data_IF_695960727239
#
_entry.id   IF_695960727239
#
_cell.length_a   1.000
_cell.length_b   1.000
_cell.length_c   1.000
_cell.angle_alpha   90.00
_cell.angle_beta   90.00
_cell.angle_gamma   90.00
#
_symmetry.space_group_name_H-M   'P 1'
#
loop_
_entity.id
_entity.type
_entity.pdbx_description
1 polymer ?
#
# COMPACT_ATOMS: atom_id res chain seq x y z
N UNK A 1 -29.43 4.39 -0.16
CA UNK A 1 -30.13 5.63 -0.95
C UNK A 1 -29.46 6.89 0.71
N UNK A 2 -28.54 7.61 0.08
CA UNK A 2 -27.78 8.54 0.90
C UNK A 2 -28.46 9.70 1.73
N UNK A 3 -28.92 10.03 2.79
CA UNK A 3 -29.68 10.90 3.35
C UNK A 3 -29.50 12.37 3.61
N UNK A 4 -28.39 12.32 3.39
CA UNK A 4 -27.39 13.99 3.57
C UNK A 4 -28.00 14.47 1.96
N UNK A 5 -28.41 14.07 0.91
CA UNK A 5 -28.45 14.74 -0.12
C UNK A 5 -27.10 15.06 -0.92
N UNK A 6 -25.85 14.71 -0.20
CA UNK A 6 -24.24 14.44 -0.72
C UNK A 6 -24.09 13.19 -1.63
N UNK A 7 -23.57 13.88 -2.82
CA UNK A 7 -22.67 12.26 -3.29
C UNK A 7 -21.47 11.97 -2.36
N UNK A 8 -21.35 10.08 -2.69
CA UNK A 8 -20.41 9.54 -1.44
C UNK A 8 -19.16 10.25 -1.66
N UNK A 9 -18.75 11.11 -2.78
CA UNK A 9 -17.30 11.58 -3.04
C UNK A 9 -17.31 13.31 -2.22
N UNK A 10 -18.81 13.84 -2.00
CA UNK A 10 -18.79 15.18 -1.00
C UNK A 10 -18.56 15.20 -0.16
N UNK A 11 -18.97 14.09 0.49
CA UNK A 11 -18.93 13.62 1.92
C UNK A 11 -17.96 13.18 2.33
N UNK A 12 -16.76 12.15 1.61
CA UNK A 12 -15.63 12.35 1.90
C UNK A 12 -14.58 13.35 1.64
N UNK A 13 -15.22 14.49 1.01
CA UNK A 13 -14.09 15.40 0.60
C UNK A 13 -14.71 16.47 1.68
N UNK A 14 -15.66 16.30 2.17
CA UNK A 14 -15.92 17.23 3.63
C UNK A 14 -15.27 16.68 4.52
N UNK A 15 -15.29 15.12 4.89
CA UNK A 15 -15.05 14.69 5.89
C UNK A 15 -13.21 14.81 6.20
N UNK A 16 -12.61 14.67 4.87
CA UNK A 16 -10.79 15.18 4.96
C UNK A 16 -11.13 16.70 5.25
N UNK A 17 -11.98 16.90 5.13
CA UNK A 17 -11.95 18.92 5.31
C UNK A 17 -12.38 19.17 6.83
N UNK A 18 -12.46 18.15 7.85
CA UNK A 18 -12.64 18.00 9.62
C UNK A 18 -13.99 18.40 9.30
N UNK A 19 -15.20 18.39 8.80
CA UNK A 19 -16.55 18.48 8.87
C UNK A 19 -16.88 17.10 9.45
N UNK A 20 -18.19 17.21 10.34
CA UNK A 20 -18.83 15.73 10.57
C UNK A 20 -19.89 15.83 9.36
N UNK A 21 -19.94 14.81 8.99
CA UNK A 21 -20.47 13.99 7.92
C UNK A 21 -21.77 13.38 8.47
N UNK A 22 -21.79 13.07 9.44
CA UNK A 22 -22.45 12.06 10.31
C UNK A 22 -22.28 10.32 10.50
N UNK A 23 -22.98 9.33 10.81
CA UNK A 23 -22.34 8.50 10.89
C UNK A 23 -21.60 7.66 9.44
N UNK A 24 -20.52 7.49 9.43
CA UNK A 24 -19.55 6.86 8.45
C UNK A 24 -19.60 5.27 9.24
N UNK A 25 -19.59 4.04 8.94
CA UNK A 25 -19.10 3.51 9.56
C UNK A 25 -17.91 2.99 8.33
N UNK A 26 -16.58 2.71 9.00
CA UNK A 26 -15.22 1.99 9.31
C UNK A 26 -14.98 2.55 8.00
N UNK A 27 -13.70 3.49 8.24
CA UNK A 27 -12.89 3.80 6.78
C UNK A 27 -12.20 2.93 6.33
N UNK A 28 -12.28 2.12 5.99
CA UNK A 28 -10.54 0.80 5.67
C UNK A 28 -11.24 -0.87 5.90
N UNK A 29 -11.76 -1.35 4.36
CA UNK A 29 -12.19 -2.50 4.66
C UNK A 29 -10.90 -3.02 3.73
N UNK A 30 -9.97 -3.70 4.73
CA UNK A 30 -8.89 -4.71 3.41
C UNK A 30 -9.67 -5.77 3.31
N UNK A 31 -10.13 -6.78 4.28
CA UNK A 31 -11.31 -7.89 4.21
C UNK A 31 -12.65 -7.47 5.00
N UNK A 32 -14.01 -6.76 4.65
CA UNK A 32 -14.72 -7.58 5.27
C UNK A 32 -14.95 -8.84 5.01
N UNK A 33 -14.35 -9.70 5.49
CA UNK A 33 -14.27 -10.99 5.73
C UNK A 33 -15.87 -11.75 5.88
N UNK A 34 -17.31 -11.20 4.94
CA UNK A 34 -17.84 -12.67 4.66
C UNK A 34 -17.13 -14.34 4.84
N UNK A 35 -17.23 -14.89 5.72
CA UNK A 35 -15.89 -15.78 6.13
C UNK A 35 -15.60 -16.21 5.04
N UNK A 36 -14.30 -16.34 4.29
CA UNK A 36 -14.09 -16.85 3.10
C UNK A 36 -14.02 -18.50 3.92
N UNK A 37 -14.75 -19.44 3.02
CA UNK A 37 -15.77 -19.33 2.55
C UNK A 37 -16.77 -18.81 2.19
N UNK A 38 -17.37 -17.61 1.42
CA UNK A 38 -18.32 -17.06 1.24
C UNK A 38 -19.25 -17.99 1.28
N UNK A 39 -20.57 -17.92 1.04
CA UNK A 39 -21.99 -19.08 1.59
C UNK A 39 -22.82 -17.98 1.35
N UNK A 40 -23.78 -18.49 0.04
CA UNK A 40 -24.91 -17.51 -0.45
C UNK A 40 -25.79 -18.49 0.46
N UNK A 41 -26.43 -17.94 1.29
CA UNK A 41 -27.75 -18.66 2.10
C UNK A 41 -28.87 -19.05 1.82
N UNK A 42 -29.03 -18.21 0.04
CA UNK A 42 -30.56 -17.90 -0.22
C UNK A 42 -31.04 -18.77 -1.54
N UNK A 43 -32.14 -19.00 -1.49
CA UNK A 43 -32.30 -20.25 -2.71
C UNK A 43 -32.11 -19.32 -4.11
N UNK A 44 -32.07 -17.82 -4.22
CA UNK A 44 -32.04 -17.18 -5.34
C UNK A 44 -30.76 -17.44 -6.17
N UNK A 45 -30.27 -16.72 -7.10
CA UNK A 45 -28.68 -17.45 -7.75
C UNK A 45 -27.92 -16.12 -7.56
N UNK A 46 -26.59 -16.89 -6.54
CA UNK A 46 -25.75 -15.60 -5.96
C UNK A 46 -25.81 -14.66 -6.95
N UNK A 47 -26.05 -13.39 -6.59
CA UNK A 47 -25.85 -11.64 -7.71
C UNK A 47 -24.43 -11.64 -7.99
N UNK A 48 -23.32 -12.47 -6.90
CA UNK A 48 -21.97 -12.09 -7.02
C UNK A 48 -21.16 -14.08 -6.70
N UNK A 49 -21.19 -14.30 -8.05
CA UNK A 49 -20.10 -15.66 -8.51
C UNK A 49 -18.69 -15.47 -8.15
N UNK A 50 -18.03 -16.48 -7.25
CA UNK A 50 -16.48 -16.24 -6.90
C UNK A 50 -15.52 -16.36 -8.45
N UNK A 51 -14.56 -15.22 -8.11
CA UNK A 51 -13.27 -15.46 -9.16
C UNK A 51 -12.67 -14.45 -9.64
N UNK A 52 -12.67 -13.24 -8.70
CA UNK A 52 -11.66 -12.19 -9.15
C UNK A 52 -11.62 -11.68 -7.97
N UNK A 53 -10.40 -10.77 -7.52
CA UNK A 53 -9.96 -9.83 -6.68
C UNK A 53 -11.29 -8.52 -6.28
N UNK A 54 -11.56 -7.68 -7.53
CA UNK A 54 -12.50 -6.83 -7.58
C UNK A 54 -13.67 -7.46 -7.45
N UNK A 55 -14.22 -9.02 -7.47
CA UNK A 55 -15.36 -9.18 -7.53
C UNK A 55 -15.63 -9.12 -5.71
N UNK A 56 -14.74 -9.56 -4.81
CA UNK A 56 -14.94 -9.21 -3.62
C UNK A 56 -15.18 -8.03 -3.41
N UNK A 57 -14.18 -6.96 -3.99
CA UNK A 57 -14.54 -5.36 -3.65
C UNK A 57 -16.04 -5.21 -4.23
N UNK A 58 -16.41 -5.37 -5.43
CA UNK A 58 -17.80 -4.92 -5.63
C UNK A 58 -19.03 -5.73 -4.45
N UNK A 59 -18.40 -6.61 -4.23
CA UNK A 59 -19.57 -7.24 -3.34
C UNK A 59 -19.46 -6.93 -1.80
N UNK A 60 -18.54 -6.32 -1.53
CA UNK A 60 -18.33 -5.28 -0.42
C UNK A 60 -18.80 -3.89 -0.02
N UNK A 61 -18.62 -3.01 -1.79
CA UNK A 61 -19.42 -1.90 -2.04
C UNK A 61 -20.81 -1.72 -2.02
N UNK A 62 -21.08 -2.88 -2.42
CA UNK A 62 -23.01 -3.15 -2.67
C UNK A 62 -23.01 -3.29 -1.71
N UNK A 63 -22.76 -4.20 -0.32
CA UNK A 63 -23.43 -4.53 1.25
C UNK A 63 -23.04 -3.34 1.34
N UNK A 64 -22.41 -2.58 1.36
CA UNK A 64 -22.34 -1.48 2.08
C UNK A 64 -23.46 -0.64 1.76
N UNK A 65 -23.70 -0.11 0.28
CA UNK A 65 -24.83 0.72 0.16
C UNK A 65 -25.90 0.00 0.69
N UNK A 66 -26.39 -1.03 0.53
CA UNK A 66 -27.20 -1.85 1.00
C UNK A 66 -27.62 -1.37 2.98
N UNK A 67 -26.72 -1.26 3.41
CA UNK A 67 -26.51 -1.03 4.98
C UNK A 67 -26.48 0.20 4.96
N UNK A 68 -26.50 1.22 4.06
CA UNK A 68 -26.50 2.14 4.42
C UNK A 68 -25.08 3.29 4.74
N UNK A 69 -24.20 2.27 4.57
CA UNK A 69 -22.73 2.87 4.52
C UNK A 69 -21.78 3.20 3.24
N UNK A 70 -20.66 3.63 4.10
CA UNK A 70 -20.33 5.03 2.56
C UNK A 70 -18.58 4.57 3.22
N UNK A 71 -18.04 2.88 2.58
CA UNK A 71 -16.75 2.54 3.31
C UNK A 71 -16.07 3.16 1.87
N UNK A 72 -14.28 3.52 2.15
CA UNK A 72 -13.60 4.06 1.06
C UNK A 72 -12.84 2.16 1.53
N UNK A 73 -12.26 1.77 -0.19
CA UNK A 73 -11.57 1.09 -0.02
C UNK A 73 -9.98 1.18 -0.28
N UNK A 74 -9.78 0.32 0.53
CA UNK A 74 -7.98 0.35 0.66
C UNK A 74 -7.68 -0.46 -0.64
N UNK A 75 -7.05 0.13 -1.68
CA UNK A 75 -6.98 -0.68 -3.16
C UNK A 75 -5.26 -0.22 -3.66
N UNK A 76 -4.31 -0.94 -3.72
CA UNK A 76 -3.29 -1.02 -4.68
C UNK A 76 -3.41 -1.35 -5.43
N UNK A 77 -3.13 -0.62 -6.19
CA UNK A 77 -2.91 -1.35 -8.20
C UNK A 77 -1.37 -1.95 -7.92
N UNK A 78 -1.64 -2.62 -8.80
CA UNK A 78 0.34 -3.53 -9.08
C UNK A 78 1.02 -2.88 -9.42
N UNK A 79 1.93 -2.45 -9.25
CA UNK A 79 3.28 -1.91 -10.06
C UNK A 79 4.34 -2.80 -10.39
N UNK A 80 3.89 -3.80 -11.48
CA UNK A 80 4.66 -4.73 -11.89
C UNK A 80 5.79 -4.60 -12.61
N UNK A 81 6.85 -4.85 -12.68
CA UNK A 81 8.18 -4.46 -13.45
C UNK A 81 8.09 -4.76 -14.62
N UNK A 82 8.65 -4.78 -15.25
CA UNK A 82 8.24 -5.15 -17.02
C UNK A 82 9.10 -6.30 -16.77
N UNK A 83 10.33 -6.23 -16.36
CA UNK A 83 11.33 -7.09 -16.20
C UNK A 83 10.85 -7.88 -15.23
N UNK A 84 10.17 -8.78 -15.35
CA UNK A 84 9.82 -9.97 -14.03
C UNK A 84 11.01 -10.59 -12.99
N UNK A 85 12.26 -10.04 -13.87
CA UNK A 85 13.30 -10.29 -12.98
C UNK A 85 13.53 -10.06 -11.46
N UNK A 86 12.64 -8.57 -11.89
CA UNK A 86 13.05 -7.81 -10.75
C UNK A 86 11.55 -7.87 -9.51
N UNK A 87 10.67 -9.20 -10.37
CA UNK A 87 9.68 -9.02 -8.83
C UNK A 87 10.47 -9.77 -7.67
N UNK A 88 10.57 -9.44 -6.64
CA UNK A 88 10.24 -9.62 -5.19
C UNK A 88 10.28 -11.14 -5.08
N UNK A 89 11.01 -12.18 -5.18
CA UNK A 89 10.35 -13.61 -4.59
C UNK A 89 10.28 -13.80 -3.28
N UNK A 90 8.92 -14.68 -3.12
CA UNK A 90 8.55 -15.07 -1.42
C UNK A 90 8.23 -16.42 -1.71
N UNK A 91 8.39 -17.17 -0.68
CA UNK A 91 8.70 -18.36 -0.07
C UNK A 91 8.26 -18.75 1.21
N UNK A 92 7.20 -19.24 1.17
CA UNK A 92 6.56 -19.67 2.92
C UNK A 92 6.24 -20.89 2.78
N UNK A 93 7.45 -21.44 4.03
CA UNK A 93 6.65 -22.72 4.49
C UNK A 93 6.38 -22.76 5.89
N UNK A 94 5.31 -23.59 5.85
CA UNK A 94 5.15 -24.03 7.82
C UNK A 94 4.79 -25.22 8.20
N UNK A 95 5.58 -24.89 9.31
CA UNK A 95 6.08 -26.46 9.66
C UNK A 95 5.43 -26.63 11.53
N UNK A 96 4.73 -26.99 11.89
CA UNK A 96 4.71 -27.40 13.73
C UNK A 96 4.19 -25.87 14.30
N UNK A 97 3.32 -24.94 13.65
CA UNK A 97 2.90 -23.92 13.78
C UNK A 97 3.73 -22.89 13.80
N UNK A 98 4.87 -22.56 12.78
CA UNK A 98 5.91 -21.79 12.70
C UNK A 98 5.84 -21.69 11.01
N UNK A 99 5.49 -20.57 10.53
CA UNK A 99 5.67 -19.88 9.24
C UNK A 99 7.04 -19.20 9.21
N UNK A 100 7.90 -19.86 7.90
CA UNK A 100 9.38 -19.28 8.04
C UNK A 100 9.04 -18.54 6.23
N UNK A 101 9.02 -17.63 6.32
CA UNK A 101 8.54 -16.87 4.67
C UNK A 101 10.35 -16.50 4.40
N UNK A 102 10.53 -16.65 3.54
CA UNK A 102 12.00 -16.28 2.77
C UNK A 102 11.88 -15.11 1.34
N UNK A 103 12.21 -14.07 1.04
CA UNK A 103 12.24 -12.77 0.41
C UNK A 103 13.20 -12.59 -0.18
N UNK A 104 13.54 -12.83 -1.82
CA UNK A 104 14.90 -13.01 -2.29
C UNK A 104 14.54 -11.86 -3.48
N UNK A 105 15.46 -11.12 -4.26
CA UNK A 105 15.61 -10.04 -4.78
C UNK A 105 16.80 -9.97 -5.78
N UNK A 106 16.98 -10.23 -6.90
CA UNK A 106 17.80 -10.12 -7.82
C UNK A 106 18.13 -9.03 -7.74
N UNK A 107 19.46 -8.35 -8.04
CA UNK A 107 20.31 -7.12 -8.66
C UNK A 107 21.41 -8.02 -9.42
N UNK A 108 22.14 -7.12 -10.25
CA UNK A 108 23.33 -6.80 -11.07
C UNK A 108 24.60 -7.09 -9.96
N UNK A 109 24.55 -6.68 -8.71
CA UNK A 109 25.40 -6.64 -7.95
C UNK A 109 25.50 -8.10 -6.97
N UNK A 110 24.30 -9.02 -7.03
CA UNK A 110 23.79 -9.80 -6.64
C UNK A 110 22.89 -10.16 -5.64
N UNK A 111 22.09 -11.31 -4.80
CA UNK A 111 20.99 -11.24 -4.26
C UNK A 111 20.76 -10.67 -3.02
N UNK A 112 19.76 -9.88 -2.78
CA UNK A 112 19.14 -9.64 -1.11
C UNK A 112 18.00 -10.17 -0.82
N UNK A 113 18.31 -10.65 0.51
CA UNK A 113 17.62 -11.58 0.51
C UNK A 113 17.24 -11.64 2.17
N UNK A 114 15.42 -11.92 2.88
CA UNK A 114 15.42 -11.91 4.07
C UNK A 114 14.90 -13.21 4.49
N UNK A 115 14.73 -13.56 5.49
CA UNK A 115 14.32 -14.33 6.25
C UNK A 115 13.36 -14.21 7.15
N UNK A 116 12.19 -14.46 7.33
CA UNK A 116 11.17 -14.01 8.68
C UNK A 116 10.84 -15.23 8.81
N UNK A 117 10.79 -15.84 10.52
CA UNK A 117 9.83 -16.74 11.36
C UNK A 117 8.47 -16.04 11.81
N UNK A 118 7.62 -16.57 11.71
CA UNK A 118 5.69 -16.29 12.64
C UNK A 118 5.49 -17.08 12.99
N UNK A 119 5.36 -16.91 14.37
CA UNK A 119 4.01 -18.39 14.92
C UNK A 119 3.41 -17.30 15.72
N UNK A 120 2.93 -17.39 16.65
CA UNK A 120 2.63 -16.04 17.71
C UNK A 120 3.14 -14.58 17.19
N UNK A 121 4.57 -14.28 17.15
CA UNK A 121 5.04 -13.00 17.05
C UNK A 121 5.83 -13.70 15.83
N UNK A 122 6.56 -12.37 14.77
CA UNK A 122 7.08 -12.25 13.89
C UNK A 122 8.78 -11.93 14.26
N UNK A 123 9.63 -12.83 14.05
CA UNK A 123 11.17 -12.80 14.29
C UNK A 123 11.75 -12.52 13.10
N UNK A 124 12.73 -11.58 12.92
CA UNK A 124 13.70 -12.27 11.50
C UNK A 124 15.06 -12.33 11.67
N UNK A 125 15.13 -13.55 10.76
CA UNK A 125 16.38 -14.64 11.12
C UNK A 125 17.55 -14.02 10.71
N UNK A 126 17.07 -13.43 8.84
CA UNK A 126 18.26 -13.06 8.39
C UNK A 126 17.38 -11.51 7.92
N UNK A 127 18.17 -10.56 8.21
CA UNK A 127 17.46 -8.76 8.04
C UNK A 127 18.04 -8.70 5.93
N UNK A 128 16.73 -8.47 6.00
CA UNK A 128 16.85 -7.70 3.94
C UNK A 128 18.14 -7.07 3.88
N UNK A 129 18.43 -5.81 5.23
CA UNK A 129 19.84 -4.86 5.00
C UNK A 129 20.61 -5.11 5.58
N UNK A 130 21.76 -5.24 6.07
CA UNK A 130 23.38 -5.77 6.66
C UNK A 130 24.11 -5.55 6.19
N UNK A 131 24.32 -4.54 5.46
CA UNK A 131 25.31 -3.54 5.09
C UNK A 131 25.28 -2.36 4.12
N UNK A 132 26.24 -1.44 4.35
CA UNK A 132 26.48 -0.03 3.31
C UNK A 132 26.07 -0.45 1.94
N UNK A 133 26.81 -1.99 1.21
CA UNK A 133 26.46 -2.12 -0.17
C UNK A 133 24.54 -2.73 -0.36
N UNK A 134 24.28 -3.36 0.89
CA UNK A 134 23.06 -3.94 0.62
C UNK A 134 22.01 -2.48 0.42
N UNK A 135 22.06 -1.47 0.58
CA UNK A 135 21.29 -0.50 0.89
C UNK A 135 22.03 0.06 -0.62
N UNK A 136 23.01 0.42 -1.13
CA UNK A 136 22.64 0.86 -2.59
C UNK A 136 22.19 -0.48 -3.49
N UNK A 137 22.67 -1.44 -3.21
CA UNK A 137 21.94 -2.34 -4.11
C UNK A 137 20.03 -2.27 -3.80
N UNK A 138 19.62 -1.79 -2.90
CA UNK A 138 17.94 -2.00 -2.50
C UNK A 138 18.03 -0.38 -3.38
N UNK A 139 18.57 0.79 -3.20
CA UNK A 139 18.44 1.55 -3.95
C UNK A 139 18.19 1.64 -5.56
N UNK A 140 18.97 0.68 -5.81
CA UNK A 140 19.05 0.48 -7.74
C UNK A 140 18.17 -0.12 -7.96
N UNK A 141 17.70 -1.16 -7.11
CA UNK A 141 16.52 -2.00 -7.15
C UNK A 141 15.26 -1.23 -7.71
N UNK A 142 14.88 -0.46 -6.14
CA UNK A 142 13.52 0.44 -6.35
C UNK A 142 13.69 1.29 -7.48
N UNK A 143 14.99 2.02 -8.15
CA UNK A 143 14.89 2.66 -9.54
C UNK A 143 14.76 1.70 -10.35
N UNK A 144 15.03 0.12 -10.66
CA UNK A 144 14.78 -0.62 -11.81
C UNK A 144 13.40 -0.86 -11.97
N UNK A 145 12.65 -1.39 -10.70
CA UNK A 145 11.23 -1.31 -10.61
C UNK A 145 10.50 -0.31 -11.11
N UNK A 146 11.13 0.75 -11.20
CA UNK A 146 9.87 2.04 -11.91
C UNK A 146 10.21 2.24 -13.02
N UNK A 147 10.50 0.98 -13.87
CA UNK A 147 10.12 0.85 -15.32
C UNK A 147 9.13 -0.37 -15.10
N UNK A 148 7.69 0.13 -14.67
CA UNK A 148 6.73 -0.92 -14.65
C UNK A 148 5.80 -0.82 -15.68
N UNK A 149 5.38 -1.72 -16.25
CA UNK A 149 3.84 -1.37 -16.93
C UNK A 149 2.65 -0.75 -16.57
N UNK A 150 3.39 0.84 -16.74
CA UNK A 150 2.01 1.92 -16.25
C UNK A 150 0.77 2.15 -17.18
N UNK A 151 0.84 1.66 -18.21
CA UNK A 151 -0.93 1.34 -18.78
C UNK A 151 -1.61 0.08 -18.42
N UNK A 152 -0.67 -0.45 -17.85
CA UNK A 152 -1.44 -1.90 -16.97
C UNK A 152 -2.18 -1.44 -15.91
N UNK A 153 -0.96 -0.53 -15.01
CA UNK A 153 -1.36 -0.09 -13.82
C UNK A 153 -2.37 0.91 -13.99
N UNK A 154 -2.76 1.56 -15.07
CA UNK A 154 -3.57 2.92 -15.49
C UNK A 154 -5.16 1.72 -15.43
N UNK A 155 -4.87 0.97 -16.39
CA UNK A 155 -6.25 -0.16 -16.62
C UNK A 155 -6.84 -0.71 -15.52
N UNK A 156 -6.10 -1.23 -14.86
CA UNK A 156 -6.24 -2.17 -13.41
C UNK A 156 -6.82 -0.80 -12.28
N UNK A 157 -6.17 0.36 -12.15
CA UNK A 157 -6.93 1.03 -11.34
C UNK A 157 -7.80 1.76 -11.84
N UNK A 158 -8.09 1.68 -13.41
CA UNK A 158 -9.49 2.25 -13.95
C UNK A 158 -10.74 1.38 -13.85
N UNK A 159 -10.48 0.07 -13.48
CA UNK A 159 -10.92 -1.09 -13.46
C UNK A 159 -12.25 -1.34 -11.67
N UNK A 160 -11.16 -1.15 -10.86
CA UNK A 160 -11.10 -0.76 -9.96
C UNK A 160 -12.21 0.27 -9.13
N UNK A 161 -11.56 1.56 -10.09
CA UNK A 161 -12.30 2.96 -9.85
C UNK A 161 -13.89 2.59 -10.48
N UNK A 162 -14.39 1.55 -11.50
CA UNK A 162 -15.35 0.71 -12.01
C UNK A 162 -16.21 0.34 -11.33
N UNK A 163 -15.55 -0.62 -10.10
CA UNK A 163 -15.88 -1.55 -9.52
C UNK A 163 -16.41 -1.11 -8.11
N UNK A 164 -15.81 -0.12 -7.60
CA UNK A 164 -16.06 1.02 -6.39
C UNK A 164 -17.21 2.00 -6.81
N UNK A 165 -17.25 2.56 -7.88
CA UNK A 165 -18.20 3.92 -8.26
C UNK A 165 -17.82 4.75 -7.99
N UNK A 166 -19.00 5.52 -7.03
CA UNK A 166 -18.44 7.06 -7.01
C UNK A 166 -18.07 7.33 -5.18
N UNK A 167 -17.69 6.05 -4.93
CA UNK A 167 -17.08 5.92 -3.70
C UNK A 167 -15.72 5.86 -3.88
N UNK A 168 -14.89 7.04 -3.35
CA UNK A 168 -13.28 7.10 -3.20
C UNK A 168 -12.67 6.34 -3.46
N UNK A 169 -11.93 6.19 -4.03
CA UNK A 169 -10.64 5.09 -4.19
C UNK A 169 -9.66 5.77 -3.00
N UNK A 170 -9.11 4.87 -2.38
CA UNK A 170 -7.72 5.38 -1.27
C UNK A 170 -6.88 4.76 -2.37
N UNK A 171 -5.76 5.18 -3.06
CA UNK A 171 -4.35 4.74 -3.51
C UNK A 171 -3.44 3.85 -2.18
N UNK A 172 -3.33 3.11 -1.89
CA UNK A 172 -2.40 3.04 -1.07
C UNK A 172 -0.73 2.74 -1.66
N UNK A 173 -0.37 3.27 -0.36
CA UNK A 173 1.52 2.85 0.12
C UNK A 173 1.77 2.61 1.04
N UNK A 174 2.45 1.36 1.18
CA UNK A 174 3.00 0.68 2.36
C UNK A 174 4.31 1.21 2.09
N UNK A 175 4.82 1.73 3.57
CA UNK A 175 5.94 1.87 3.70
C UNK A 175 7.37 3.20 3.51
N UNK A 176 6.90 3.91 4.42
CA UNK A 176 7.78 5.25 4.33
C UNK A 176 9.14 4.16 3.28
N UNK A 177 9.97 5.41 2.92
CA UNK A 177 11.30 4.82 2.17
C UNK A 177 12.28 3.82 2.34
N UNK A 178 12.35 4.37 3.85
CA UNK A 178 13.73 4.01 4.59
C UNK A 178 13.09 2.75 5.45
N UNK A 179 11.68 2.30 5.61
CA UNK A 179 11.53 0.93 6.42
C UNK A 179 11.11 -0.26 6.33
N UNK A 180 11.94 -0.78 5.20
CA UNK A 180 12.14 -1.96 5.16
C UNK A 180 13.76 -3.09 5.90
N UNK A 181 14.46 -1.62 6.54
CA UNK A 181 15.53 -2.35 7.66
C UNK A 181 14.57 -2.82 8.82
N UNK A 182 15.47 -3.71 9.48
CA UNK A 182 15.42 -4.26 10.83
C UNK A 182 14.85 -2.72 12.12
N UNK A 183 14.31 -3.08 12.96
CA UNK A 183 13.60 -1.45 13.34
C UNK A 183 14.41 -1.44 14.46
N UNK A 184 15.45 -2.32 14.81
CA UNK A 184 16.19 -1.72 16.05
C UNK A 184 17.73 -1.57 15.34
N UNK A 185 18.13 -2.06 14.07
CA UNK A 185 18.91 -2.11 13.25
C UNK A 185 19.35 -0.77 12.36
N UNK A 186 18.14 -0.38 12.27
CA UNK A 186 17.79 1.12 11.04
C UNK A 186 18.62 2.37 11.83
N UNK A 187 18.75 3.03 13.44
CA UNK A 187 19.11 3.92 13.98
C UNK A 187 20.72 3.87 13.73
N UNK A 188 21.49 2.40 14.27
CA UNK A 188 22.66 2.14 13.56
C UNK A 188 23.02 2.54 12.46
N UNK A 189 22.35 2.08 11.47
CA UNK A 189 23.05 2.09 10.13
C UNK A 189 22.66 3.40 9.69
N UNK A 190 21.38 4.13 10.10
CA UNK A 190 21.65 5.98 9.87
C UNK A 190 22.94 6.81 10.24
N UNK A 191 23.50 6.23 11.52
CA UNK A 191 24.96 6.91 12.02
C UNK A 191 25.88 6.34 11.30
N UNK A 192 26.12 4.99 11.12
CA UNK A 192 26.83 4.42 10.27
C UNK A 192 26.93 4.76 8.81
N UNK A 193 26.20 4.68 8.03
CA UNK A 193 25.75 4.82 6.69
C UNK A 193 24.84 5.99 6.33
N UNK A 194 24.62 6.83 6.63
CA UNK A 194 23.83 8.08 6.01
C UNK A 194 23.75 8.51 5.05
N UNK A 195 25.24 8.19 4.43
CA UNK A 195 24.98 8.79 2.62
C UNK A 195 23.95 7.48 1.97
N UNK A 196 24.24 5.80 2.19
CA UNK A 196 23.34 4.68 1.47
C UNK A 196 21.90 5.03 2.27
N UNK A 197 21.95 5.00 3.49
CA UNK A 197 20.25 5.50 3.84
C UNK A 197 19.50 6.71 2.72
N UNK A 198 20.24 7.77 2.69
CA UNK A 198 20.23 8.77 1.87
C UNK A 198 19.34 8.68 0.43
N UNK A 199 21.08 7.85 -0.02
CA UNK A 199 20.28 7.48 -1.45
C UNK A 199 18.93 6.46 -1.73
N UNK A 200 18.88 5.19 -0.98
CA UNK A 200 17.41 4.57 -0.63
C UNK A 200 16.25 5.49 -0.55
N UNK A 201 16.96 6.22 0.81
CA UNK A 201 15.27 6.97 0.83
C UNK A 201 14.95 7.92 -0.78
N UNK A 202 15.90 8.70 -1.21
CA UNK A 202 15.94 9.49 -2.40
C UNK A 202 15.02 8.36 -3.84
N UNK A 203 15.30 7.46 -3.83
CA UNK A 203 15.03 6.42 -4.46
C UNK A 203 13.48 6.36 -4.51
N UNK A 204 13.08 5.71 -3.38
CA UNK A 204 12.09 5.61 -2.82
C UNK A 204 10.89 6.61 -2.94
N UNK A 205 11.57 7.83 -2.91
CA UNK A 205 10.65 8.99 -3.00
C UNK A 205 10.22 8.98 -4.58
N UNK A 206 11.53 9.30 -4.91
CA UNK A 206 11.26 9.27 -6.84
C UNK A 206 9.84 8.25 -7.13
N UNK A 207 10.18 7.09 -6.79
CA UNK A 207 9.24 5.86 -7.36
C UNK A 207 7.70 6.12 -6.88
N UNK A 208 7.88 6.86 -5.49
CA UNK A 208 6.64 7.24 -4.98
C UNK A 208 5.90 8.46 -5.46
N UNK A 209 6.32 9.03 -5.70
CA UNK A 209 6.16 10.50 -6.98
C UNK A 209 5.86 9.53 -8.12
N UNK A 210 6.88 9.33 -8.63
CA UNK A 210 5.76 8.41 -10.37
C UNK A 210 4.63 7.60 -10.30
N UNK A 211 4.62 6.51 -8.73
CA UNK A 211 3.47 5.80 -9.11
C UNK A 211 2.24 6.42 -8.20
N UNK A 212 2.29 7.59 -8.02
CA UNK A 212 1.29 8.92 -7.35
C UNK A 212 0.62 9.21 -8.51
N UNK A 213 1.45 9.71 -10.03
CA UNK A 213 1.11 10.45 -10.83
C UNK A 213 0.43 9.20 -11.78
N UNK A 214 0.92 7.93 -11.41
CA UNK A 214 -0.29 7.03 -12.67
C UNK A 214 -0.87 6.57 -11.44
N UNK A 215 -1.57 6.56 -10.29
CA UNK A 215 -2.55 6.71 -9.62
C UNK A 215 -3.61 7.54 -10.03
N UNK A 216 -3.28 9.05 -9.80
CA UNK A 216 -4.27 10.14 -10.67
C UNK A 216 -4.41 9.80 -12.02
N UNK A 217 -3.68 9.71 -12.82
CA UNK A 217 -4.13 9.01 -14.44
C UNK A 217 -4.91 7.90 -14.31
N UNK A 218 -5.10 6.47 -13.27
CA UNK A 218 -6.11 6.45 -12.93
C UNK A 218 -7.11 6.54 -12.58
N UNK A 219 -7.40 7.53 -12.33
CA UNK A 219 -8.65 8.48 -11.75
C UNK A 219 -8.97 8.04 -10.39
N UNK A 220 -7.79 8.17 -8.97
CA UNK A 220 -7.94 8.44 -8.08
C UNK A 220 -8.42 8.98 -7.34
N UNK A 221 -9.06 9.65 -6.36
CA UNK A 221 -9.46 10.84 -5.61
C UNK A 221 -8.63 11.22 -4.72
N UNK A 222 -8.49 10.34 -3.70
CA UNK A 222 -7.87 10.11 -2.58
C UNK A 222 -6.58 9.33 -2.12
N UNK A 223 -5.57 10.15 -1.76
CA UNK A 223 -4.41 9.12 -1.53
C UNK A 223 -4.38 8.80 0.17
N UNK A 224 -4.10 7.83 0.12
CA UNK A 224 -3.99 7.13 1.93
C UNK A 224 -2.55 7.04 1.99
N UNK A 225 -1.65 7.50 2.67
CA UNK A 225 -0.54 7.47 2.74
C UNK A 225 -0.29 7.04 4.24
N UNK A 226 0.13 5.73 4.21
CA UNK A 226 0.93 5.22 5.82
C UNK A 226 2.60 5.24 5.87
N UNK A 227 3.06 6.24 6.51
CA UNK A 227 3.92 5.72 7.50
C UNK A 227 4.08 4.81 8.31
N UNK A 228 3.83 3.48 8.16
CA UNK A 228 4.37 2.42 9.43
C UNK A 228 5.51 2.58 9.75
N UNK A 229 5.49 2.19 11.45
CA UNK A 229 6.68 1.96 12.00
C UNK A 229 7.12 3.36 12.37
N UNK A 230 6.25 4.67 12.33
CA UNK A 230 6.90 5.96 12.80
C UNK A 230 7.20 5.74 14.29
N UNK A 231 5.71 4.93 15.21
CA UNK A 231 5.05 4.88 16.42
C UNK A 231 6.35 4.55 17.29
N UNK A 232 7.63 4.17 16.76
CA UNK A 232 8.57 4.07 17.31
C UNK A 232 9.93 5.08 17.54
N UNK A 233 9.69 6.37 16.45
CA UNK A 233 10.36 6.97 15.99
C UNK A 233 10.18 8.37 17.44
N UNK A 234 11.22 9.08 17.64
CA UNK A 234 11.18 10.58 18.23
C UNK A 234 10.46 11.65 17.22
N UNK A 235 9.95 12.24 18.39
CA UNK A 235 8.78 12.88 17.33
C UNK A 235 10.32 14.42 16.59
N UNK A 236 11.25 14.29 17.00
CA UNK A 236 12.29 15.58 16.34
C UNK A 236 12.47 14.42 14.68
N UNK A 237 12.72 13.19 14.82
CA UNK A 237 13.31 12.57 14.12
C UNK A 237 12.46 12.32 13.24
N UNK A 238 11.16 12.18 13.21
CA UNK A 238 9.52 12.37 12.26
C UNK A 238 9.77 13.40 11.90
N UNK A 239 10.03 14.64 12.13
CA UNK A 239 10.18 16.03 11.47
C UNK A 239 11.57 15.65 10.91
N UNK A 240 12.07 15.72 11.07
CA UNK A 240 13.59 15.53 10.45
C UNK A 240 13.97 14.64 9.13
N UNK A 241 13.05 13.60 8.88
CA UNK A 241 13.51 12.25 8.20
C UNK A 241 12.32 11.71 7.39
N UNK A 242 10.77 12.03 7.95
CA UNK A 242 10.33 11.51 7.59
C UNK A 242 8.79 12.48 6.89
N UNK A 243 9.00 13.38 8.01
CA UNK A 243 7.73 14.25 7.78
C UNK A 243 8.09 15.79 6.03
N UNK A 244 9.49 15.64 5.81
CA UNK A 244 9.43 16.61 4.42
C UNK A 244 9.45 15.78 3.49
N UNK A 245 9.58 14.27 3.26
CA UNK A 245 9.35 13.68 1.98
C UNK A 245 7.54 13.54 1.59
N UNK A 246 7.17 12.84 3.03
CA UNK A 246 5.33 12.91 3.20
C UNK A 246 4.72 14.16 2.96
N UNK A 247 5.78 15.34 2.93
CA UNK A 247 4.89 16.72 2.41
C UNK A 247 5.40 16.98 1.25
N UNK A 248 6.36 16.36 0.57
CA UNK A 248 6.44 16.56 -0.91
C UNK A 248 5.26 15.44 -1.80
N UNK A 249 5.41 14.42 -1.14
CA UNK A 249 4.14 13.26 -1.73
C UNK A 249 3.11 13.70 -1.88
N UNK A 250 2.24 14.28 -0.90
CA UNK A 250 0.98 15.30 -0.50
C UNK A 250 0.54 16.40 -1.15
N UNK A 251 2.03 17.16 -1.09
CA UNK A 251 2.40 18.08 -2.36
C UNK A 251 1.92 18.01 -3.85
N UNK A 252 2.78 16.99 -4.35
CA UNK A 252 2.14 16.80 -5.61
C UNK A 252 1.10 15.99 -5.70
N UNK A 253 0.43 15.19 -5.00
CA UNK A 253 -1.04 14.83 -5.44
C UNK A 253 -1.90 16.03 -5.23
N UNK A 254 -1.72 16.89 -4.73
CA UNK A 254 -2.74 18.21 -4.48
C UNK A 254 -2.21 18.81 -5.81
N UNK A 255 -1.35 18.62 -6.36
CA UNK A 255 -0.97 19.52 -7.61
C UNK A 255 -1.56 19.02 -8.80
N UNK A 256 -1.92 17.22 -8.63
CA UNK A 256 -2.36 16.94 -10.03
C UNK A 256 -3.93 16.80 -9.45
N UNK A 257 -4.42 17.77 -8.43
CA UNK A 257 -6.10 17.95 -8.28
C UNK A 257 -6.34 16.85 -7.27
N UNK A 258 -5.69 16.05 -6.36
CA UNK A 258 -6.37 15.08 -6.02
C UNK A 258 -6.66 15.40 -4.47
N UNK A 259 -7.17 14.83 -3.30
CA UNK A 259 -7.67 15.18 -2.15
C UNK A 259 -6.81 14.59 -1.25
#
# INVERSE_FOLDING_TARGET
MNRSGHSFREQWRALVAGADVGPMVSPLCDNWSLDVPYHWPYPEPDPFPTGHRQHAVSQQMAMAAVCGWAPSFLAGVPFDPRDAGLAAQSRTATSGGVSRCETRMATPYGELSSIVESSVSSHTIKPLLSSEEDYRRLAWHVRATMDYDEDRAIAEGQQLRAAIGERGVLGTWWGAPIMSCDRDSLWFHLADWPDACDELRAAALDAGLKKIETLRKAGFDYLFYCADGTEWLSPAFFRDRILPDTQVLLGRWRELGGW
#
